data_IF_341419878814
#
_entry.id   IF_341419878814
#
_cell.length_a   1.000
_cell.length_b   1.000
_cell.length_c   1.000
_cell.angle_alpha   90.00
_cell.angle_beta   90.00
_cell.angle_gamma   90.00
#
_symmetry.space_group_name_H-M   'P 1'
#
loop_
_entity.id
_entity.type
_entity.pdbx_description
1 polymer ?
#
# COMPACT_ATOMS: atom_id res chain seq x y z
N UNK A 1 12.90 15.59 -59.98
CA UNK A 1 14.29 15.85 -59.26
C UNK A 1 15.09 15.23 -58.88
N UNK A 2 16.00 14.31 -59.58
CA UNK A 2 17.05 13.05 -59.16
C UNK A 2 17.77 13.75 -57.40
N UNK A 3 18.23 13.34 -56.73
CA UNK A 3 18.86 13.73 -55.84
C UNK A 3 19.18 12.27 -54.95
N UNK A 4 20.36 12.71 -55.18
CA UNK A 4 21.40 10.73 -54.47
C UNK A 4 22.59 11.38 -53.60
N UNK A 5 23.15 10.61 -52.42
CA UNK A 5 24.17 11.06 -51.95
C UNK A 5 25.44 10.40 -52.37
N UNK A 6 25.57 8.74 -52.89
CA UNK A 6 26.98 8.50 -53.09
C UNK A 6 27.42 8.56 -54.57
N UNK A 7 28.69 8.92 -54.56
CA UNK A 7 29.16 8.83 -56.01
C UNK A 7 28.70 8.27 -57.27
N UNK A 8 28.31 6.78 -56.84
CA UNK A 8 28.00 6.02 -58.03
C UNK A 8 26.65 5.73 -58.33
N UNK A 9 25.81 7.14 -57.55
CA UNK A 9 24.26 7.06 -57.72
C UNK A 9 23.16 5.91 -57.60
N UNK A 10 24.31 4.96 -56.89
CA UNK A 10 23.37 3.55 -56.26
C UNK A 10 22.21 3.96 -55.40
N UNK A 11 22.02 5.39 -54.55
CA UNK A 11 21.19 5.64 -53.77
C UNK A 11 19.83 6.85 -54.28
N UNK A 12 19.97 6.83 -55.89
CA UNK A 12 19.28 7.78 -56.51
C UNK A 12 17.91 7.82 -56.68
N UNK A 13 17.11 8.80 -55.91
CA UNK A 13 15.72 8.97 -56.23
C UNK A 13 15.13 10.15 -56.37
N UNK A 14 14.42 9.66 -57.72
CA UNK A 14 13.21 10.36 -58.03
C UNK A 14 12.27 11.47 -57.61
N UNK A 15 12.44 12.77 -57.41
CA UNK A 15 11.27 13.73 -56.42
C UNK A 15 10.31 14.27 -57.44
N UNK A 16 9.01 14.17 -57.66
CA UNK A 16 8.15 14.91 -58.24
C UNK A 16 8.15 16.31 -57.64
N UNK A 17 8.35 17.39 -58.62
CA UNK A 17 8.75 18.76 -58.06
C UNK A 17 6.81 19.65 -58.23
N UNK A 18 6.26 19.62 -56.90
CA UNK A 18 4.95 20.36 -56.92
C UNK A 18 5.09 21.86 -57.19
N UNK A 19 4.04 22.43 -58.12
CA UNK A 19 4.04 23.75 -58.37
C UNK A 19 3.58 24.64 -57.31
N UNK A 20 4.05 25.49 -57.21
CA UNK A 20 3.59 26.81 -56.13
C UNK A 20 2.44 27.69 -56.77
N UNK A 21 1.90 28.68 -55.98
CA UNK A 21 0.93 29.40 -56.48
C UNK A 21 1.86 31.04 -57.02
N UNK A 22 3.14 30.81 -56.50
CA UNK A 22 3.78 32.07 -57.51
C UNK A 22 4.34 31.62 -58.38
N UNK A 23 4.47 30.13 -59.00
CA UNK A 23 4.72 29.50 -60.54
C UNK A 23 6.19 28.77 -60.37
N UNK A 24 6.74 28.76 -58.38
CA UNK A 24 8.20 27.79 -58.35
C UNK A 24 7.62 26.63 -58.00
N UNK A 25 8.45 25.68 -57.90
CA UNK A 25 8.46 24.20 -57.88
C UNK A 25 9.31 23.89 -56.56
N UNK A 26 8.89 23.14 -55.46
CA UNK A 26 9.03 22.52 -54.47
C UNK A 26 9.10 21.27 -54.66
N UNK A 27 10.52 20.39 -54.15
CA UNK A 27 10.77 19.40 -53.74
C UNK A 27 10.84 18.90 -51.82
N UNK A 28 10.46 18.13 -51.53
CA UNK A 28 10.29 17.40 -50.39
C UNK A 28 11.71 16.31 -50.36
N UNK A 29 12.67 15.94 -49.67
CA UNK A 29 13.27 15.10 -49.76
C UNK A 29 13.61 14.62 -48.57
N UNK A 30 13.30 13.40 -48.60
CA UNK A 30 13.39 13.20 -46.81
C UNK A 30 14.73 11.73 -46.74
N UNK A 31 15.45 11.49 -46.07
CA UNK A 31 16.53 10.72 -46.05
C UNK A 31 16.19 9.32 -45.83
N UNK A 32 15.12 9.37 -45.29
CA UNK A 32 14.53 7.97 -45.03
C UNK A 32 14.92 7.32 -46.71
N UNK A 33 14.69 8.19 -47.76
CA UNK A 33 14.50 7.15 -48.95
C UNK A 33 15.79 7.12 -49.26
N UNK A 34 17.15 7.21 -49.10
CA UNK A 34 18.25 7.35 -49.14
C UNK A 34 19.05 6.34 -47.83
N UNK A 35 18.49 5.30 -47.40
CA UNK A 35 18.76 4.83 -46.31
C UNK A 35 19.51 5.68 -45.03
N UNK A 36 18.57 6.87 -45.12
CA UNK A 36 19.64 7.61 -43.72
C UNK A 36 20.56 8.30 -43.72
N UNK A 37 21.64 8.42 -45.52
CA UNK A 37 22.84 8.96 -45.80
C UNK A 37 22.88 10.07 -44.64
N UNK A 38 23.80 10.88 -44.53
CA UNK A 38 24.06 12.13 -43.85
C UNK A 38 25.24 12.42 -44.55
N UNK A 39 25.70 13.60 -44.80
CA UNK A 39 26.93 14.54 -45.59
C UNK A 39 26.49 14.60 -47.25
N UNK A 40 26.84 14.63 -48.13
CA UNK A 40 26.35 15.81 -48.99
C UNK A 40 25.67 14.85 -50.17
N UNK A 41 24.65 15.95 -50.45
CA UNK A 41 23.66 15.28 -51.45
C UNK A 41 23.64 16.12 -52.93
N UNK A 42 23.79 15.24 -54.01
CA UNK A 42 23.97 16.20 -55.16
C UNK A 42 22.17 16.13 -55.56
N UNK A 43 21.90 17.47 -56.06
CA UNK A 43 20.38 17.20 -56.98
C UNK A 43 20.44 18.01 -58.08
N UNK A 44 19.97 17.64 -59.11
CA UNK A 44 19.41 17.80 -60.02
C UNK A 44 17.88 18.44 -60.20
N UNK A 45 17.69 18.88 -61.32
CA UNK A 45 16.97 20.09 -61.74
C UNK A 45 16.51 19.10 -63.48
N UNK A 46 15.49 18.78 -63.77
CA UNK A 46 15.05 18.32 -65.11
C UNK A 46 13.74 18.65 -65.00
N UNK A 47 13.26 19.95 -66.53
CA UNK A 47 12.75 20.27 -67.01
C UNK A 47 11.99 19.67 -68.11
N UNK A 48 10.72 19.42 -68.71
CA UNK A 48 10.48 19.14 -70.22
C UNK A 48 9.80 20.20 -70.92
N UNK A 49 9.72 20.85 -72.24
CA UNK A 49 9.18 22.10 -72.48
C UNK A 49 7.97 21.03 -73.06
N UNK A 50 6.88 22.18 -73.62
CA UNK A 50 5.94 21.18 -74.33
C UNK A 50 6.18 20.47 -76.10
N UNK A 51 7.38 21.32 -76.17
CA UNK A 51 7.91 20.47 -77.52
C UNK A 51 8.83 19.36 -77.87
N UNK A 52 8.55 18.71 -76.28
CA UNK A 52 9.49 17.58 -75.86
C UNK A 52 11.05 17.65 -75.40
N UNK A 53 11.54 18.90 -75.57
CA UNK A 53 12.84 19.12 -75.53
C UNK A 53 13.41 19.49 -73.81
N UNK A 54 14.08 19.04 -73.62
CA UNK A 54 14.63 18.95 -72.07
C UNK A 54 15.49 19.81 -71.63
N UNK A 55 15.59 20.45 -70.58
CA UNK A 55 16.36 21.33 -69.76
C UNK A 55 16.90 20.62 -68.62
N UNK A 56 18.16 20.61 -68.40
CA UNK A 56 18.60 20.18 -66.94
C UNK A 56 19.65 21.23 -66.11
N UNK A 57 19.66 21.48 -64.54
CA UNK A 57 20.80 22.25 -64.25
C UNK A 57 21.04 21.02 -62.83
N UNK A 58 22.10 21.26 -62.81
CA UNK A 58 23.07 21.07 -61.61
C UNK A 58 23.01 21.82 -60.23
N UNK A 59 22.54 21.48 -59.22
CA UNK A 59 22.08 22.49 -58.34
C UNK A 59 23.70 22.32 -57.28
N UNK A 60 24.22 20.87 -57.76
CA UNK A 60 25.42 21.10 -56.59
C UNK A 60 25.39 20.27 -55.60
N UNK A 61 25.82 20.58 -54.41
CA UNK A 61 25.88 19.48 -53.34
C UNK A 61 25.45 20.60 -52.25
N UNK A 62 24.49 19.65 -50.98
CA UNK A 62 23.87 20.10 -50.17
C UNK A 62 24.36 19.28 -48.57
N UNK A 63 25.18 19.64 -47.96
CA UNK A 63 25.49 19.01 -46.81
C UNK A 63 24.37 18.66 -45.84
N UNK A 64 23.92 17.27 -45.58
CA UNK A 64 22.82 17.29 -44.51
C UNK A 64 23.64 16.83 -43.21
N UNK A 65 23.94 17.58 -42.20
CA UNK A 65 24.93 17.47 -40.97
C UNK A 65 24.37 16.32 -40.65
N UNK A 66 25.31 15.76 -39.70
CA UNK A 66 24.45 14.17 -38.93
C UNK A 66 24.35 14.50 -37.56
N UNK A 67 23.01 14.74 -36.86
CA UNK A 67 23.07 14.79 -35.64
C UNK A 67 23.51 13.64 -34.69
N UNK A 68 24.47 14.32 -33.95
CA UNK A 68 24.52 13.05 -33.02
C UNK A 68 23.85 12.26 -31.96
N UNK A 69 22.93 11.10 -31.68
CA UNK A 69 22.27 10.70 -31.16
C UNK A 69 22.31 11.18 -29.88
N UNK A 70 21.14 11.77 -29.00
CA UNK A 70 20.57 12.31 -27.93
C UNK A 70 19.83 11.65 -27.23
N UNK A 71 19.97 11.41 -25.78
CA UNK A 71 19.06 10.34 -25.12
C UNK A 71 19.40 10.91 -23.51
N UNK A 72 18.31 11.68 -22.72
CA UNK A 72 18.18 12.33 -21.52
C UNK A 72 16.65 11.73 -21.12
N UNK A 73 17.00 11.47 -19.67
CA UNK A 73 16.16 10.82 -18.74
C UNK A 73 15.57 11.45 -17.57
N UNK A 74 14.28 11.57 -16.97
CA UNK A 74 14.63 12.14 -15.79
C UNK A 74 13.31 11.27 -15.21
N UNK A 75 12.95 10.71 -13.62
CA UNK A 75 11.80 10.68 -13.05
C UNK A 75 11.33 11.47 -12.36
N UNK A 76 10.29 11.24 -12.48
CA UNK A 76 9.48 12.62 -12.15
C UNK A 76 8.01 12.25 -11.33
N UNK A 77 7.18 13.20 -10.95
CA UNK A 77 5.87 12.81 -10.33
C UNK A 77 5.98 10.92 -9.12
N UNK A 78 6.44 11.28 -8.34
CA UNK A 78 6.62 10.12 -7.42
C UNK A 78 5.42 9.95 -6.27
N UNK A 79 4.84 9.03 -6.08
CA UNK A 79 4.09 9.15 -5.59
C UNK A 79 4.06 8.30 -4.44
N UNK A 80 4.69 8.67 -3.28
CA UNK A 80 5.45 7.06 -2.40
C UNK A 80 4.18 6.26 -2.22
N UNK A 81 3.18 6.82 -2.22
CA UNK A 81 1.51 6.13 -1.35
C UNK A 81 1.46 5.23 -2.24
N UNK A 82 0.99 5.59 -3.53
CA UNK A 82 0.50 4.85 -4.94
C UNK A 82 1.55 4.18 -5.77
N UNK A 83 2.88 3.87 -5.10
CA UNK A 83 4.03 3.10 -5.44
C UNK A 83 4.02 3.59 -6.97
N UNK A 84 3.76 5.04 -7.78
CA UNK A 84 4.01 5.16 -8.81
C UNK A 84 4.92 6.14 -9.02
N UNK A 85 5.42 6.16 -10.68
CA UNK A 85 6.49 7.46 -11.09
C UNK A 85 6.82 7.50 -12.32
N UNK A 86 6.78 8.70 -12.97
CA UNK A 86 6.80 9.01 -14.49
C UNK A 86 8.13 8.78 -14.94
N UNK A 87 9.03 7.92 -16.03
CA UNK A 87 10.00 8.56 -16.55
C UNK A 87 9.83 9.23 -17.82
N UNK A 88 10.20 10.31 -17.60
CA UNK A 88 9.91 11.34 -18.90
C UNK A 88 11.67 11.06 -19.76
N UNK A 89 11.58 10.83 -21.21
CA UNK A 89 12.69 10.67 -21.93
C UNK A 89 12.43 11.81 -23.25
N UNK A 90 13.52 12.26 -23.17
CA UNK A 90 14.09 12.57 -24.35
C UNK A 90 15.21 12.29 -25.33
N UNK A 91 14.48 12.10 -26.45
CA UNK A 91 15.22 11.31 -27.42
C UNK A 91 14.94 11.55 -28.91
N UNK A 92 16.12 11.07 -29.68
CA UNK A 92 16.82 12.34 -30.99
C UNK A 92 17.87 11.62 -31.56
N UNK A 93 17.87 10.99 -32.81
CA UNK A 93 18.64 10.29 -33.62
C UNK A 93 18.35 10.94 -34.92
N UNK A 94 19.58 11.23 -35.28
CA UNK A 94 19.49 11.74 -37.06
C UNK A 94 18.84 10.29 -37.79
N UNK A 95 19.04 9.55 -37.37
CA UNK A 95 18.27 8.46 -38.29
C UNK A 95 16.62 7.91 -38.18
N UNK A 96 15.95 9.35 -37.21
CA UNK A 96 14.47 8.75 -36.49
C UNK A 96 14.91 7.70 -35.27
N UNK A 97 13.71 8.05 -34.24
CA UNK A 97 13.96 7.74 -33.21
C UNK A 97 12.69 6.14 -33.61
N UNK A 98 12.88 4.96 -33.56
CA UNK A 98 12.34 3.79 -33.87
C UNK A 98 11.51 3.45 -32.50
N UNK A 99 11.94 3.14 -31.73
CA UNK A 99 11.24 2.96 -30.02
C UNK A 99 12.08 3.28 -28.74
N UNK A 100 11.60 3.58 -27.38
CA UNK A 100 12.11 3.87 -26.30
C UNK A 100 11.71 2.56 -25.38
N UNK A 101 12.91 2.02 -25.22
CA UNK A 101 12.71 0.76 -24.09
C UNK A 101 12.54 1.05 -22.75
N UNK A 102 12.17 1.21 -21.64
CA UNK A 102 12.32 1.33 -20.32
C UNK A 102 12.30 0.31 -19.26
N UNK A 103 13.36 -0.59 -19.11
CA UNK A 103 13.41 -2.03 -17.70
C UNK A 103 13.49 -1.17 -16.57
N UNK A 104 12.47 -1.59 -15.74
CA UNK A 104 12.91 -1.45 -14.38
C UNK A 104 12.31 -2.42 -13.84
N UNK A 105 13.01 -2.72 -12.43
CA UNK A 105 13.04 -3.82 -11.62
C UNK A 105 13.63 -3.45 -9.76
N UNK A 106 12.93 -4.17 -8.67
CA UNK A 106 13.70 -3.87 -7.28
C UNK A 106 14.06 -4.77 -6.81
N UNK A 107 14.10 -5.91 -7.30
CA UNK A 107 14.90 -6.93 -6.85
C UNK A 107 16.06 -7.37 -7.55
N UNK A 108 17.22 -7.54 -6.34
CA UNK A 108 18.87 -7.60 -7.21
C UNK A 108 18.94 -8.98 -8.07
N UNK A 109 18.26 -9.86 -7.89
CA UNK A 109 18.02 -11.18 -9.16
C UNK A 109 17.36 -10.18 -10.47
N UNK A 110 16.23 -9.51 -10.48
CA UNK A 110 15.58 -8.90 -11.27
C UNK A 110 14.19 -9.71 -11.40
N UNK A 111 13.95 -10.48 -10.89
CA UNK A 111 12.47 -11.50 -11.20
C UNK A 111 11.94 -10.43 -11.09
N UNK A 112 11.82 -9.10 -10.62
CA UNK A 112 10.27 -8.40 -11.21
C UNK A 112 10.80 -7.40 -12.08
N UNK A 113 11.63 -7.86 -12.95
CA UNK A 113 11.41 -6.66 -14.20
C UNK A 113 10.97 -7.33 -15.11
N UNK A 114 10.49 -5.58 -15.06
CA UNK A 114 9.53 -5.16 -16.49
C UNK A 114 9.81 -4.05 -17.93
N UNK A 115 10.11 -4.72 -18.80
CA UNK A 115 9.88 -3.79 -20.40
C UNK A 115 8.94 -3.02 -20.71
N UNK A 116 8.97 -1.79 -20.21
CA UNK A 116 8.09 -0.53 -20.66
C UNK A 116 8.31 -0.84 -22.00
N UNK A 117 7.38 -0.23 -22.92
CA UNK A 117 7.41 0.54 -23.94
C UNK A 117 6.96 2.30 -23.69
N UNK A 118 7.75 2.95 -24.26
CA UNK A 118 7.24 4.53 -23.78
C UNK A 118 6.49 5.01 -24.87
N UNK A 119 5.80 5.80 -24.26
CA UNK A 119 4.50 6.02 -25.22
C UNK A 119 5.21 7.57 -25.86
N UNK A 120 5.05 7.86 -26.60
CA UNK A 120 5.66 9.45 -27.73
C UNK A 120 4.11 10.06 -27.42
N UNK A 121 4.67 11.41 -26.52
CA UNK A 121 4.23 12.95 -26.19
C UNK A 121 4.25 13.93 -27.73
N UNK A 122 3.29 14.61 -27.18
CA UNK A 122 2.87 15.62 -28.34
C UNK A 122 3.88 16.23 -28.67
N UNK A 123 4.54 17.08 -27.56
CA UNK A 123 6.21 17.54 -27.37
C UNK A 123 7.58 17.17 -28.34
N UNK A 124 7.10 15.62 -28.50
CA UNK A 124 8.30 14.65 -29.01
C UNK A 124 8.87 13.72 -28.33
N UNK A 125 8.47 14.11 -26.76
CA UNK A 125 9.23 13.30 -25.76
C UNK A 125 8.30 12.17 -25.66
N UNK A 126 9.17 11.32 -24.58
CA UNK A 126 8.45 9.94 -24.25
C UNK A 126 7.86 9.56 -22.85
N UNK A 127 6.86 9.34 -22.58
CA UNK A 127 6.93 8.92 -21.28
C UNK A 127 6.57 7.13 -20.45
N UNK A 128 7.10 6.77 -19.37
CA UNK A 128 6.29 5.30 -19.15
C UNK A 128 6.24 5.75 -17.84
N UNK A 129 4.56 5.36 -17.60
CA UNK A 129 3.83 5.04 -16.27
C UNK A 129 4.67 4.09 -15.67
N UNK A 130 5.21 4.10 -14.63
CA UNK A 130 5.49 2.90 -13.59
C UNK A 130 4.39 2.95 -12.55
N UNK A 131 3.36 1.59 -12.06
CA UNK A 131 3.26 1.35 -11.24
C UNK A 131 3.86 0.07 -10.52
N UNK A 132 3.78 -0.04 -9.25
CA UNK A 132 4.45 -1.68 -8.24
C UNK A 132 3.46 -2.58 -8.60
N UNK A 133 1.97 -2.42 -9.11
CA UNK A 133 1.30 -3.16 -9.51
C UNK A 133 1.85 -4.55 -10.37
N UNK A 134 2.54 -3.56 -11.37
CA UNK A 134 3.35 -4.77 -12.47
C UNK A 134 4.54 -5.06 -11.60
N UNK A 135 5.04 -5.01 -10.65
CA UNK A 135 5.97 -5.32 -10.33
C UNK A 135 5.98 -6.10 -9.01
N UNK A 136 4.92 -6.62 -8.69
CA UNK A 136 4.43 -7.95 -7.61
C UNK A 136 4.29 -7.19 -6.33
N UNK A 137 3.98 -5.96 -6.34
CA UNK A 137 3.49 -4.66 -5.45
C UNK A 137 5.15 -4.81 -4.24
N UNK A 138 6.41 -5.16 -4.64
CA UNK A 138 7.24 -4.97 -4.02
C UNK A 138 7.75 -3.34 -3.69
N UNK A 139 8.19 -3.15 -2.64
CA UNK A 139 8.81 -1.66 -2.15
C UNK A 139 10.10 -1.84 -1.52
N UNK A 140 10.71 -0.53 -1.58
CA UNK A 140 12.20 -0.82 -1.83
C UNK A 140 12.66 0.16 -2.81
N UNK A 141 13.80 0.00 -3.57
CA UNK A 141 14.85 0.58 -4.32
C UNK A 141 14.44 -0.24 -5.66
N UNK A 142 13.53 0.81 -6.69
CA UNK A 142 13.96 0.26 -7.96
C UNK A 142 14.91 1.14 -8.71
N UNK A 143 15.68 0.50 -9.71
CA UNK A 143 16.35 0.24 -11.00
C UNK A 143 15.65 1.03 -11.79
N UNK A 144 16.23 1.89 -12.58
CA UNK A 144 15.71 2.29 -14.10
C UNK A 144 16.68 2.58 -15.21
N UNK A 145 16.64 2.04 -16.16
CA UNK A 145 17.29 1.92 -17.22
C UNK A 145 16.32 2.59 -18.65
N UNK A 146 17.13 3.10 -19.43
CA UNK A 146 16.51 3.78 -20.88
C UNK A 146 17.10 3.58 -21.82
N UNK A 147 16.27 2.48 -22.77
CA UNK A 147 17.42 2.13 -24.14
C UNK A 147 16.39 2.88 -25.37
N UNK A 148 16.96 3.72 -26.40
CA UNK A 148 16.69 4.41 -27.03
C UNK A 148 17.35 2.93 -28.68
N UNK A 149 16.41 2.97 -29.39
CA UNK A 149 16.53 2.27 -30.87
C UNK A 149 16.28 3.20 -31.69
N UNK A 150 17.32 3.62 -32.58
CA UNK A 150 17.05 4.16 -34.30
C UNK A 150 16.64 3.44 -35.17
N UNK A 151 16.17 4.00 -36.29
CA UNK A 151 15.44 3.02 -37.79
C UNK A 151 16.41 2.41 -38.02
N UNK A 152 17.73 2.61 -38.28
CA UNK A 152 18.52 1.40 -38.32
C UNK A 152 18.86 0.37 -37.60
N UNK A 153 18.10 0.17 -36.58
CA UNK A 153 18.66 -0.59 -35.38
C UNK A 153 19.80 -0.19 -34.17
N UNK A 154 19.86 0.93 -34.60
CA UNK A 154 21.17 0.50 -33.70
C UNK A 154 20.90 1.72 -32.13
N UNK A 155 21.60 0.97 -30.84
CA UNK A 155 21.10 1.78 -29.27
C UNK A 155 21.61 2.79 -28.74
N UNK A 156 21.25 3.31 -28.15
CA UNK A 156 21.97 4.53 -27.15
C UNK A 156 21.51 3.98 -25.88
N UNK A 157 22.10 3.92 -24.81
CA UNK A 157 21.32 3.37 -23.39
C UNK A 157 21.76 4.53 -22.64
N UNK A 158 21.10 4.55 -21.42
CA UNK A 158 21.35 5.52 -20.09
C UNK A 158 20.77 4.89 -18.87
N UNK A 159 21.61 4.72 -17.59
CA UNK A 159 21.27 4.24 -16.41
C UNK A 159 20.56 5.15 -15.55
N UNK A 160 19.77 5.60 -15.04
CA UNK A 160 18.93 6.88 -13.95
C UNK A 160 19.19 6.26 -12.98
N UNK A 161 19.48 7.30 -12.03
CA UNK A 161 19.44 7.30 -10.56
C UNK A 161 18.46 6.29 -9.98
N UNK A 162 18.12 5.33 -8.90
CA UNK A 162 17.42 4.57 -8.07
C UNK A 162 16.25 5.72 -7.54
N UNK A 163 15.17 5.04 -7.80
CA UNK A 163 13.87 5.60 -7.29
C UNK A 163 13.29 4.85 -5.82
N UNK A 164 13.26 5.11 -4.33
CA UNK A 164 12.79 4.62 -3.20
C UNK A 164 11.60 4.45 -3.21
N UNK A 165 10.65 4.02 -3.52
CA UNK A 165 8.99 3.46 -2.44
C UNK A 165 9.30 2.79 -1.09
N UNK A 166 9.36 3.63 -0.36
CA UNK A 166 9.71 2.98 1.09
C UNK A 166 8.36 2.18 1.23
N UNK A 167 8.43 1.39 2.58
CA UNK A 167 7.79 -0.03 3.05
C UNK A 167 6.46 1.34 3.86
N UNK A 168 5.22 1.03 3.41
CA UNK A 168 4.29 1.58 4.61
C UNK A 168 3.53 0.97 5.65
N UNK A 169 4.10 1.29 6.92
CA UNK A 169 3.62 0.30 8.02
C UNK A 169 2.01 0.29 7.49
N UNK A 170 1.08 -0.45 8.38
CA UNK A 170 -0.54 -0.79 8.28
C UNK A 170 -0.68 0.10 9.38
N UNK A 171 -1.44 1.38 9.65
CA UNK A 171 -1.43 2.39 10.63
C UNK A 171 -3.26 2.13 10.48
N UNK A 172 -3.91 2.54 11.75
CA UNK A 172 -5.44 2.54 11.82
C UNK A 172 -5.59 3.57 12.99
N UNK A 173 -5.35 5.07 12.76
CA UNK A 173 -5.70 5.99 13.27
C UNK A 173 -7.36 6.69 13.62
N UNK A 174 -8.05 6.46 14.45
CA UNK A 174 -9.20 7.43 14.38
C UNK A 174 -9.72 8.15 15.93
N UNK A 175 -10.32 9.52 15.58
CA UNK A 175 -11.07 10.15 16.48
C UNK A 175 -12.18 10.71 16.86
N UNK A 176 -13.16 11.11 17.18
CA UNK A 176 -14.35 11.61 17.43
C UNK A 176 -14.28 13.28 17.65
N UNK A 177 -14.11 14.29 16.61
CA UNK A 177 -13.97 15.15 17.08
C UNK A 177 -15.85 15.99 16.56
N UNK A 178 -15.75 17.53 16.50
CA UNK A 178 -16.67 18.27 16.67
C UNK A 178 -18.43 17.68 16.90
N UNK A 179 -18.15 17.26 18.64
CA UNK A 179 -19.41 16.46 18.91
C UNK A 179 -20.25 17.41 19.72
N UNK A 180 -21.73 17.78 18.70
CA UNK A 180 -22.17 18.43 19.19
C UNK A 180 -24.00 18.17 19.37
N UNK A 181 -23.73 18.14 20.85
CA UNK A 181 -24.95 17.63 22.41
C UNK A 181 -26.04 18.19 21.61
N UNK A 182 -26.69 19.04 20.91
CA UNK A 182 -27.68 19.90 21.05
C UNK A 182 -28.05 19.30 19.61
N UNK A 183 -27.78 19.57 18.53
CA UNK A 183 -27.68 18.60 17.32
C UNK A 183 -27.84 16.93 17.14
N UNK A 184 -27.29 16.57 17.98
CA UNK A 184 -26.90 15.15 18.24
C UNK A 184 -25.94 14.62 16.92
N UNK A 185 -24.89 15.05 16.44
CA UNK A 185 -23.66 14.81 16.00
C UNK A 185 -22.70 15.34 16.09
N UNK A 186 -21.44 13.97 15.36
CA UNK A 186 -20.01 14.40 15.27
C UNK A 186 -20.27 13.56 14.05
N UNK A 187 -18.19 14.01 14.16
CA UNK A 187 -17.24 13.30 13.06
C UNK A 187 -16.54 13.00 13.57
N UNK A 188 -16.14 12.13 12.98
CA UNK A 188 -14.76 10.33 13.15
C UNK A 188 -13.85 10.85 12.11
N UNK A 189 -12.70 11.56 12.20
CA UNK A 189 -11.43 11.76 11.52
C UNK A 189 -11.07 10.29 11.44
N UNK A 190 -10.56 9.59 10.64
CA UNK A 190 -9.43 8.61 10.38
C UNK A 190 -8.29 8.48 9.63
N UNK A 191 -6.98 8.96 10.10
CA UNK A 191 -5.68 8.20 9.52
C UNK A 191 -5.41 6.67 9.48
N UNK A 192 -5.26 7.06 7.90
CA UNK A 192 -4.80 5.41 7.58
C UNK A 192 -3.90 4.87 6.49
N UNK A 193 -3.09 3.96 6.55
CA UNK A 193 -2.16 4.01 5.84
C UNK A 193 -2.39 2.08 5.65
N UNK A 194 -1.90 1.99 4.30
CA UNK A 194 -1.44 0.30 4.27
C UNK A 194 -0.79 0.31 3.09
N UNK A 195 0.09 -0.60 3.29
CA UNK A 195 1.23 -1.65 2.52
C UNK A 195 0.40 -1.92 0.73
N UNK A 196 -0.41 -2.86 1.39
CA UNK A 196 -1.68 -3.12 0.41
C UNK A 196 -2.57 -2.42 -0.27
N UNK A 197 -2.30 -1.23 -0.09
CA UNK A 197 -3.57 -0.46 0.07
C UNK A 197 -4.75 -0.38 0.53
N UNK A 198 -5.90 0.62 0.51
CA UNK A 198 -6.97 0.68 0.85
C UNK A 198 -8.00 0.37 0.27
N UNK A 199 -9.08 -0.25 0.13
CA UNK A 199 -10.05 -0.46 -0.69
C UNK A 199 -11.25 0.59 -0.20
N UNK A 200 -11.72 0.39 0.85
CA UNK A 200 -12.84 1.78 1.39
C UNK A 200 -12.64 1.49 2.93
N UNK A 201 -12.95 2.43 3.50
CA UNK A 201 -13.16 2.55 5.44
C UNK A 201 -14.58 3.44 5.48
N UNK A 202 -14.99 2.23 6.21
CA UNK A 202 -16.08 2.22 6.91
C UNK A 202 -16.49 2.29 8.83
N UNK A 203 -17.52 3.17 9.11
CA UNK A 203 -17.71 3.41 10.37
C UNK A 203 -19.26 2.58 10.94
N UNK A 204 -18.96 1.88 11.13
CA UNK A 204 -20.67 1.17 11.89
C UNK A 204 -20.34 1.86 13.10
N UNK A 205 -21.61 2.79 13.61
CA UNK A 205 -22.03 3.53 14.67
C UNK A 205 -23.68 2.66 15.11
N UNK A 206 -23.92 2.44 16.72
CA UNK A 206 -24.96 2.25 17.16
C UNK A 206 -25.40 2.90 18.79
N UNK A 207 -26.37 3.00 19.33
CA UNK A 207 -26.74 3.80 20.59
C UNK A 207 -27.49 2.56 21.38
N UNK A 208 -27.84 1.58 20.59
CA UNK A 208 -28.79 0.16 21.26
C UNK A 208 -27.66 -1.19 21.97
N UNK A 209 -28.14 -1.19 23.32
CA UNK A 209 -26.98 -2.05 23.40
C UNK A 209 -27.22 -4.02 22.49
N UNK A 210 -28.67 -4.21 21.86
CA UNK A 210 -28.62 -5.30 20.30
C UNK A 210 -28.59 -4.62 19.15
N UNK A 211 -28.05 -3.51 18.98
CA UNK A 211 -27.10 -2.47 17.71
C UNK A 211 -28.70 -2.70 17.21
N UNK A 212 -29.86 -2.55 17.54
CA UNK A 212 -30.77 -2.80 16.56
C UNK A 212 -31.18 -1.70 15.76
N UNK A 213 -30.24 -0.19 15.56
CA UNK A 213 -29.99 0.90 15.29
C UNK A 213 -28.50 1.44 14.31
N UNK A 214 -28.03 -0.22 13.80
CA UNK A 214 -26.61 -0.12 13.75
C UNK A 214 -26.35 0.52 12.07
N UNK A 215 -25.64 1.35 12.44
CA UNK A 215 -25.92 2.54 10.15
C UNK A 215 -24.44 2.13 9.90
N UNK A 216 -23.80 1.41 8.94
CA UNK A 216 -22.59 1.52 8.35
C UNK A 216 -22.87 2.50 7.34
N UNK A 217 -21.33 3.95 7.99
CA UNK A 217 -21.10 4.79 7.46
C UNK A 217 -19.51 4.72 6.69
N UNK A 218 -19.80 5.07 5.16
CA UNK A 218 -19.04 4.82 4.14
C UNK A 218 -17.94 6.45 4.57
N UNK A 219 -16.43 6.01 4.88
CA UNK A 219 -15.78 7.23 5.25
C UNK A 219 -15.40 8.06 3.69
N UNK A 220 -15.50 9.29 4.07
CA UNK A 220 -15.28 10.30 2.61
C UNK A 220 -13.87 10.82 2.98
N UNK A 221 -12.78 10.15 1.89
CA UNK A 221 -11.36 10.67 1.43
C UNK A 221 -11.41 12.30 1.32
N UNK A 222 -10.34 12.66 2.47
CA UNK A 222 -9.86 14.20 2.26
C UNK A 222 -8.70 14.35 1.60
N UNK A 223 -8.57 15.86 1.05
CA UNK A 223 -7.72 16.21 0.16
C UNK A 223 -6.03 15.88 0.74
N UNK A 224 -6.24 16.01 2.79
CA UNK A 224 -4.87 15.38 3.32
C UNK A 224 -4.59 14.19 3.33
N UNK A 225 -5.13 13.57 2.28
CA UNK A 225 -5.26 11.92 2.61
C UNK A 225 -6.19 10.95 3.95
N UNK A 226 -6.27 12.18 4.86
CA UNK A 226 -6.79 11.35 5.90
C UNK A 226 -8.83 10.58 5.53
N UNK A 227 -9.52 10.09 6.32
CA UNK A 227 -11.03 9.97 6.13
C UNK A 227 -12.10 10.73 7.12
N UNK A 228 -13.13 11.25 6.52
CA UNK A 228 -13.95 11.31 7.75
C UNK A 228 -15.68 11.04 7.01
N UNK A 229 -16.12 10.44 8.70
CA UNK A 229 -17.47 10.44 8.63
C UNK A 229 -18.46 11.31 9.42
N UNK A 230 -19.69 11.81 9.37
CA UNK A 230 -20.19 12.82 9.70
C UNK A 230 -21.71 11.48 9.85
N UNK A 231 -21.42 11.64 11.32
CA UNK A 231 -22.59 10.75 12.12
C UNK A 231 -23.59 11.62 12.84
N UNK A 232 -24.88 11.42 12.39
CA UNK A 232 -26.19 12.04 12.98
C UNK A 232 -27.17 11.36 13.34
N UNK A 233 -27.95 11.70 14.57
CA UNK A 233 -28.89 11.11 15.55
C UNK A 233 -30.12 10.79 14.82
N UNK A 234 -30.18 11.32 13.58
CA UNK A 234 -31.46 11.62 12.80
C UNK A 234 -31.60 10.00 12.09
N UNK A 235 -30.53 9.48 11.70
CA UNK A 235 -29.86 8.38 10.94
C UNK A 235 -29.89 7.01 12.07
N UNK A 236 -30.64 7.58 13.40
CA UNK A 236 -30.35 6.76 14.26
C UNK A 236 -31.71 6.75 15.22
N UNK A 237 -32.69 6.40 14.05
CA UNK A 237 -34.22 6.98 15.09
C UNK A 237 -34.33 8.17 16.10
N UNK A 238 -33.48 9.35 16.07
CA UNK A 238 -32.96 9.92 17.01
C UNK A 238 -32.83 9.93 18.69
N UNK A 239 -32.65 8.49 18.52
CA UNK A 239 -32.01 8.28 19.72
C UNK A 239 -30.65 9.16 20.20
N UNK A 240 -30.75 9.58 21.76
CA UNK A 240 -30.25 10.25 23.06
C UNK A 240 -29.45 9.54 23.56
N UNK A 241 -28.12 9.58 23.88
CA UNK A 241 -27.51 8.63 25.18
C UNK A 241 -25.99 8.47 24.33
N UNK A 242 -25.23 6.90 24.72
CA UNK A 242 -24.22 7.17 24.05
C UNK A 242 -23.85 5.96 22.78
N UNK A 243 -23.40 6.64 22.41
CA UNK A 243 -22.79 5.85 20.81
C UNK A 243 -21.70 5.51 20.56
N UNK A 244 -21.77 4.48 20.41
CA UNK A 244 -20.47 3.35 20.09
C UNK A 244 -20.09 3.13 18.67
N UNK A 245 -19.20 3.75 18.48
CA UNK A 245 -18.67 3.32 16.94
C UNK A 245 -17.17 2.81 17.15
N UNK A 246 -16.85 1.63 16.01
CA UNK A 246 -15.85 1.48 15.29
C UNK A 246 -15.55 2.06 14.11
N UNK A 247 -13.92 1.74 13.57
CA UNK A 247 -13.78 2.24 12.32
C UNK A 247 -12.97 0.77 11.66
N UNK A 248 -13.26 0.49 10.62
CA UNK A 248 -12.77 -0.73 9.48
C UNK A 248 -12.01 0.04 8.61
N UNK A 249 -10.97 -0.49 8.34
CA UNK A 249 -10.17 -0.56 6.96
C UNK A 249 -9.78 -1.48 6.35
N UNK A 250 -10.67 -1.51 5.28
CA UNK A 250 -10.80 -2.66 4.38
C UNK A 250 -9.83 -2.83 3.32
N UNK A 251 -9.00 -3.74 2.96
CA UNK A 251 -8.12 -4.16 2.24
C UNK A 251 -8.30 -4.55 0.35
N UNK A 252 -7.52 -4.46 -0.32
CA UNK A 252 -7.98 -5.14 -2.00
C UNK A 252 -8.03 -6.49 -1.86
N UNK A 253 -7.89 -7.41 -0.73
CA UNK A 253 -7.96 -8.81 -0.41
C UNK A 253 -9.18 -9.34 0.23
N UNK A 254 -9.63 -8.29 0.54
CA UNK A 254 -11.33 -8.58 1.43
C UNK A 254 -10.64 -8.44 3.00
N UNK A 255 -9.35 -8.59 3.10
CA UNK A 255 -9.27 -8.42 5.06
C UNK A 255 -9.75 -7.26 5.56
N UNK A 256 -9.73 -7.21 6.86
CA UNK A 256 -10.08 -5.69 7.21
C UNK A 256 -9.11 -5.71 8.87
N UNK A 257 -8.64 -4.33 8.70
CA UNK A 257 -8.22 -3.87 9.95
C UNK A 257 -9.43 -2.73 10.82
N UNK A 258 -9.37 -3.52 12.36
CA UNK A 258 -10.31 -2.55 12.78
C UNK A 258 -10.43 -1.97 14.29
N UNK A 259 -10.71 -0.83 14.49
CA UNK A 259 -10.14 -0.04 16.09
C UNK A 259 -11.84 0.34 16.32
N UNK A 260 -11.58 0.06 17.40
CA UNK A 260 -13.24 0.93 18.47
C UNK A 260 -12.76 1.99 19.24
N UNK A 261 -13.95 2.99 19.00
CA UNK A 261 -13.89 4.52 19.88
C UNK A 261 -14.46 4.93 20.92
N UNK A 262 -14.69 3.35 21.43
CA UNK A 262 -15.67 3.47 22.13
C UNK A 262 -16.89 4.12 22.27
N UNK A 263 -17.85 4.85 23.41
CA UNK A 263 -18.64 5.81 23.58
C UNK A 263 -18.78 6.82 23.47
N UNK A 264 -19.69 7.48 22.45
CA UNK A 264 -19.63 9.52 22.50
C UNK A 264 -21.22 9.56 23.04
N UNK A 265 -21.19 10.52 24.24
CA UNK A 265 -22.13 10.92 24.65
C UNK A 265 -22.80 11.79 23.79
N UNK A 266 -24.14 11.63 23.17
CA UNK A 266 -25.31 12.58 23.45
C UNK A 266 -26.59 12.88 23.44
N UNK A 267 -26.43 12.87 24.80
CA UNK A 267 -27.08 13.30 25.63
C UNK A 267 -27.41 14.77 25.73
N UNK A 268 -28.64 15.32 25.85
CA UNK A 268 -29.20 16.54 25.96
C UNK A 268 -28.75 17.38 26.82
N UNK A 269 -28.09 18.25 26.57
CA UNK A 269 -27.88 19.13 27.98
C UNK A 269 -28.94 19.75 28.61
N UNK A 270 -29.20 19.50 29.94
CA UNK A 270 -30.30 19.68 31.07
C UNK A 270 -29.72 21.36 30.73
N UNK A 271 -31.15 22.36 30.24
CA UNK A 271 -31.39 23.36 30.21
C UNK A 271 -31.56 23.66 32.22
N UNK A 272 -30.85 24.18 32.56
CA UNK A 272 -31.30 24.66 34.37
C UNK A 272 -32.45 25.65 33.85
N UNK A 273 -33.49 25.26 34.56
CA UNK A 273 -34.86 25.85 34.85
C UNK A 273 -34.46 26.88 35.49
N UNK A 274 -34.76 28.39 35.45
CA UNK A 274 -34.20 29.33 36.42
C UNK A 274 -34.73 29.35 37.98
N UNK A 275 -34.35 28.96 39.11
CA UNK A 275 -35.18 28.90 39.88
C UNK A 275 -36.24 29.97 39.95
N UNK A 276 -37.54 29.17 40.69
CA UNK A 276 -38.32 30.55 41.39
C UNK A 276 -37.87 31.56 42.12
N UNK A 277 -38.16 32.66 41.88
CA UNK A 277 -37.78 33.50 43.11
C UNK A 277 -38.34 33.73 44.37
N UNK A 278 -38.23 33.62 45.14
CA UNK A 278 -38.77 33.52 46.57
C UNK A 278 -39.09 34.79 47.41
N UNK A 279 -39.87 35.46 47.24
CA UNK A 279 -40.37 36.92 48.21
C UNK A 279 -40.76 36.60 49.85
N UNK A 280 -40.29 37.16 50.58
CA UNK A 280 -40.32 36.51 51.52
C UNK A 280 -41.45 37.22 53.29
N UNK A 281 -41.15 35.98 54.04
CA UNK A 281 -42.13 36.19 55.07
C UNK A 281 -42.23 35.25 56.44
N UNK A 282 -41.60 35.70 57.60
CA UNK A 282 -41.78 35.42 58.62
C UNK A 282 -42.15 34.15 59.25
N UNK A 283 -40.98 33.42 60.20
CA UNK A 283 -40.92 33.79 61.43
C UNK A 283 -41.80 32.78 62.68
N UNK A 284 -40.72 31.61 62.94
CA UNK A 284 -41.09 31.78 64.66
C UNK A 284 -40.36 30.30 64.90
N UNK A 285 -39.38 29.92 65.14
CA UNK A 285 -38.93 30.14 66.19
C UNK A 285 -39.49 29.04 67.85
N UNK A 286 -38.67 27.97 67.63
CA UNK A 286 -37.56 27.43 69.00
C UNK A 286 -36.56 26.73 69.33
N UNK A 287 -35.74 26.68 70.64
CA UNK A 287 -34.64 26.42 70.87
C UNK A 287 -34.80 25.17 71.08
N UNK A 288 -34.01 23.83 71.42
CA UNK A 288 -32.83 24.50 72.80
C UNK A 288 -31.53 23.19 72.54
N UNK A 289 -30.49 23.70 72.45
CA UNK A 289 -29.27 23.13 73.87
C UNK A 289 -28.88 22.01 72.93
N UNK A 290 -27.52 21.35 73.22
CA UNK A 290 -26.02 22.09 74.39
C UNK A 290 -24.77 21.60 73.49
N UNK A 291 -23.73 22.42 73.57
CA UNK A 291 -22.63 22.59 73.91
C UNK A 291 -21.89 21.14 73.17
N UNK A 292 -20.25 21.32 72.78
CA UNK A 292 -19.14 21.18 73.39
C UNK A 292 -18.01 21.74 72.28
N UNK A 293 -17.26 22.66 73.22
CA UNK A 293 -15.68 23.05 72.67
C UNK A 293 -14.79 22.59 71.80
N UNK A 294 -13.97 23.65 70.72
CA UNK A 294 -12.83 22.77 70.50
C UNK A 294 -12.05 23.66 69.77
N UNK A 295 -11.25 24.42 69.81
CA UNK A 295 -10.79 25.29 68.86
C UNK A 295 -9.22 25.17 68.67
N UNK A 296 -8.60 24.37 67.67
CA UNK A 296 -7.13 24.35 67.11
C UNK A 296 -6.87 25.30 65.53
N UNK A 297 -6.35 25.97 65.73
CA UNK A 297 -5.68 26.77 64.38
C UNK A 297 -4.36 26.05 64.06
N UNK A 298 -3.87 26.19 62.43
CA UNK A 298 -3.12 25.78 61.71
C UNK A 298 -2.96 25.20 60.67
N UNK A 299 -2.88 25.16 59.05
CA UNK A 299 -2.40 26.25 58.18
C UNK A 299 -3.18 26.11 57.08
N UNK A 300 -3.92 26.77 56.15
CA UNK A 300 -4.27 27.13 54.79
C UNK A 300 -2.92 26.56 54.12
N UNK A 301 -3.71 25.39 53.20
CA UNK A 301 -2.97 25.07 52.01
C UNK A 301 -3.61 25.24 50.59
N UNK A 302 -3.27 25.26 49.59
CA UNK A 302 -4.07 26.17 48.40
C UNK A 302 -4.77 25.23 47.60
N UNK A 303 -6.47 25.55 47.16
CA UNK A 303 -7.54 24.98 46.36
C UNK A 303 -6.88 24.33 45.48
N UNK A 304 -6.69 23.03 45.39
CA UNK A 304 -6.32 22.27 44.15
C UNK A 304 -8.24 22.12 43.26
N UNK A 305 -7.89 22.38 41.89
CA UNK A 305 -9.22 21.71 41.00
C UNK A 305 -9.97 20.58 41.55
N UNK A 306 -10.67 20.61 40.82
CA UNK A 306 -11.28 19.17 40.78
C UNK A 306 -10.72 19.07 39.35
N UNK A 307 -9.96 17.51 39.53
CA UNK A 307 -9.38 17.01 38.88
C UNK A 307 -10.09 16.57 37.44
N UNK A 308 -9.56 16.86 36.48
CA UNK A 308 -9.63 16.57 35.30
C UNK A 308 -10.16 14.94 34.83
N UNK A 309 -11.43 14.34 34.92
CA UNK A 309 -11.50 12.60 34.43
C UNK A 309 -10.54 12.32 33.34
N UNK A 310 -9.72 11.77 33.76
CA UNK A 310 -9.04 11.34 32.15
C UNK A 310 -9.79 10.33 31.85
N UNK A 311 -10.03 11.05 30.21
CA UNK A 311 -10.51 9.34 29.50
C UNK A 311 -9.79 8.60 29.11
N UNK A 312 -11.00 7.76 29.01
CA UNK A 312 -10.30 6.32 28.89
C UNK A 312 -9.05 6.55 27.90
N UNK A 313 -7.79 6.05 28.09
CA UNK A 313 -7.27 5.84 26.76
C UNK A 313 -7.35 4.11 26.44
N UNK A 314 -7.07 4.32 25.13
CA UNK A 314 -7.28 3.06 24.41
C UNK A 314 -5.79 2.54 24.22
N UNK A 315 -6.03 1.54 24.89
CA UNK A 315 -4.36 1.05 24.70
C UNK A 315 -4.61 -0.11 23.52
N UNK A 316 -3.68 0.47 22.58
CA UNK A 316 -2.97 -0.31 21.46
C UNK A 316 -2.22 -1.32 21.73
N UNK A 317 -2.56 -2.49 21.42
CA UNK A 317 -1.88 -3.73 21.82
C UNK A 317 -0.62 -3.88 20.37
N UNK A 318 0.21 -4.24 21.05
CA UNK A 318 1.49 -4.33 19.98
C UNK A 318 1.90 -5.88 20.01
N UNK A 319 1.19 -6.17 18.74
CA UNK A 319 1.12 -7.61 17.78
C UNK A 319 2.38 -8.29 17.31
N UNK A 320 3.33 -7.49 17.03
CA UNK A 320 4.58 -7.69 16.77
C UNK A 320 5.66 -8.03 17.80
N UNK A 321 5.00 -7.59 19.04
CA UNK A 321 5.42 -7.76 20.78
C UNK A 321 5.51 -8.96 21.30
N UNK A 322 3.87 -9.57 20.84
CA UNK A 322 3.36 -11.00 20.84
C UNK A 322 3.89 -11.94 20.21
N UNK A 323 3.49 -11.64 18.83
CA UNK A 323 4.43 -12.46 18.09
C UNK A 323 5.64 -13.13 18.15
N UNK A 324 6.55 -12.05 18.56
CA UNK A 324 7.83 -12.09 18.71
C UNK A 324 8.23 -12.90 20.07
N UNK A 325 7.45 -12.27 20.98
CA UNK A 325 7.68 -13.12 22.76
C UNK A 325 7.15 -14.83 22.55
N UNK A 326 5.59 -14.44 21.42
CA UNK A 326 5.57 -16.64 21.12
C UNK A 326 6.88 -17.21 20.52
N UNK A 327 6.96 -16.54 19.29
CA UNK A 327 8.68 -17.20 19.01
C UNK A 327 9.66 -17.60 20.18
N UNK A 328 9.72 -16.58 20.81
CA UNK A 328 10.79 -16.42 21.91
C UNK A 328 10.59 -17.72 23.40
N UNK A 329 9.08 -17.80 23.45
CA UNK A 329 8.71 -18.96 24.15
C UNK A 329 9.28 -20.27 23.74
N UNK A 330 8.77 -20.72 22.49
CA UNK A 330 8.44 -21.97 21.47
C UNK A 330 9.98 -21.83 21.26
N UNK A 331 11.30 -21.88 20.99
CA UNK A 331 12.19 -21.53 20.62
C UNK A 331 12.97 -22.25 22.14
N UNK A 332 13.13 -21.22 23.63
CA UNK A 332 13.27 -21.34 24.69
C UNK A 332 12.36 -23.06 25.14
N UNK A 333 11.28 -23.73 24.67
CA UNK A 333 10.79 -24.85 24.82
C UNK A 333 11.68 -25.80 23.78
N UNK A 334 12.23 -25.32 23.29
CA UNK A 334 12.51 -26.31 22.12
C UNK A 334 14.11 -26.37 22.31
N UNK A 335 14.73 -25.70 22.83
CA UNK A 335 16.25 -25.46 23.40
C UNK A 335 16.14 -26.75 24.70
N UNK A 336 15.47 -25.95 25.75
CA UNK A 336 15.04 -27.23 26.67
C UNK A 336 14.80 -28.92 25.99
N UNK A 337 14.75 -29.02 24.92
CA UNK A 337 14.31 -30.37 24.83
C UNK A 337 15.28 -30.96 23.34
N UNK A 338 16.87 -29.79 23.73
CA UNK A 338 18.04 -30.16 22.79
C UNK A 338 17.21 -29.83 21.46
N UNK A 339 16.76 -29.36 20.52
CA UNK A 339 16.15 -29.07 19.84
C UNK A 339 16.57 -27.20 19.04
N UNK A 340 17.12 -27.64 17.80
CA UNK A 340 17.42 -26.21 17.05
C UNK A 340 15.81 -25.61 17.28
N UNK A 341 16.21 -24.45 17.17
CA UNK A 341 15.75 -22.85 17.11
C UNK A 341 14.90 -22.87 16.17
N UNK A 342 14.01 -22.68 15.44
CA UNK A 342 13.31 -22.05 14.37
C UNK A 342 13.09 -20.57 13.99
N UNK A 343 13.31 -20.55 13.02
CA UNK A 343 13.60 -18.85 12.47
C UNK A 343 12.00 -18.55 11.61
N UNK A 344 12.33 -17.44 11.90
CA UNK A 344 10.68 -16.28 11.32
C UNK A 344 11.01 -16.30 9.98
N UNK A 345 9.68 -16.87 9.62
CA UNK A 345 9.73 -16.88 8.02
C UNK A 345 8.05 -15.94 7.63
N UNK A 346 8.44 -15.06 6.76
CA UNK A 346 7.24 -14.23 6.39
C UNK A 346 6.39 -14.67 5.60
N UNK A 347 5.95 -15.27 4.52
CA UNK A 347 5.45 -16.22 3.88
C UNK A 347 4.36 -16.97 4.68
N UNK A 348 5.13 -18.02 6.13
CA UNK A 348 4.20 -18.15 6.93
C UNK A 348 3.46 -17.38 8.03
N UNK A 349 4.30 -16.38 7.89
CA UNK A 349 3.50 -15.34 8.76
C UNK A 349 2.50 -14.72 8.26
N UNK A 350 2.24 -14.12 6.96
CA UNK A 350 1.18 -13.78 6.16
C UNK A 350 -0.18 -15.08 6.04
N UNK A 351 0.70 -15.72 5.96
CA UNK A 351 -0.67 -17.95 5.87
C UNK A 351 -0.72 -17.85 6.86
N UNK A 352 -0.41 -17.45 7.93
CA UNK A 352 -1.37 -17.50 9.92
C UNK A 352 -1.63 -16.34 10.00
N UNK A 353 -1.61 -14.77 9.46
CA UNK A 353 -2.41 -13.88 9.88
C UNK A 353 -3.75 -14.70 8.67
N UNK A 354 -3.66 -14.70 7.57
CA UNK A 354 -4.99 -15.31 7.24
C UNK A 354 -5.47 -16.30 7.90
N UNK A 355 -5.11 -17.12 8.05
CA UNK A 355 -5.34 -18.44 8.53
C UNK A 355 -6.21 -17.96 10.34
N UNK A 356 -5.44 -17.20 11.14
CA UNK A 356 -6.23 -16.39 12.01
C UNK A 356 -7.29 -15.46 12.29
N UNK A 357 -7.50 -15.22 11.04
CA UNK A 357 -8.85 -14.16 10.41
C UNK A 357 -9.67 -15.41 10.26
N UNK A 358 -9.50 -16.54 9.17
CA UNK A 358 -10.06 -17.21 9.03
C UNK A 358 -11.13 -18.55 10.21
N UNK A 359 -10.09 -18.71 11.25
CA UNK A 359 -10.61 -19.15 12.45
C UNK A 359 -11.28 -18.08 13.30
N UNK A 360 -11.67 -17.19 12.85
CA UNK A 360 -12.99 -16.16 13.91
C UNK A 360 -13.99 -16.36 13.20
N UNK A 361 -14.09 -16.81 12.24
CA UNK A 361 -15.28 -17.22 10.89
C UNK A 361 -16.11 -18.90 11.28
N UNK A 362 -15.24 -19.67 10.89
CA UNK A 362 -14.59 -21.01 11.64
C UNK A 362 -13.82 -21.81 11.90
N UNK A 363 -13.86 -22.09 13.44
CA UNK A 363 -13.14 -22.51 14.34
C UNK A 363 -12.18 -23.75 13.82
N UNK A 364 -11.59 -24.44 12.67
CA UNK A 364 -11.68 -25.42 11.92
C UNK A 364 -9.97 -25.32 11.22
N UNK A 365 -9.29 -26.32 10.72
CA UNK A 365 -8.53 -26.57 10.24
C UNK A 365 -9.11 -26.40 8.44
N UNK A 366 -10.03 -26.63 8.08
CA UNK A 366 -10.68 -26.50 6.61
C UNK A 366 -11.22 -25.57 6.82
N UNK A 367 -10.60 -23.76 5.83
CA UNK A 367 -10.82 -23.09 5.29
C UNK A 367 -11.91 -22.94 5.55
N UNK A 368 -13.06 -21.53 5.50
CA UNK A 368 -14.26 -21.17 5.32
C UNK A 368 -14.74 -21.49 3.47
N UNK A 369 -14.12 -21.59 2.88
CA UNK A 369 -13.77 -21.83 1.45
C UNK A 369 -13.75 -23.40 0.91
N UNK A 370 -13.60 -24.29 1.84
CA UNK A 370 -13.82 -25.41 1.85
C UNK A 370 -12.43 -26.11 1.71
N UNK A 371 -11.33 -25.46 1.31
CA UNK A 371 -9.81 -26.11 1.00
C UNK A 371 -9.46 -26.21 2.39
N UNK A 372 -8.17 -27.17 2.78
CA UNK A 372 -7.08 -27.62 3.51
C UNK A 372 -6.60 -25.98 4.16
N UNK A 373 -5.82 -25.57 5.22
CA UNK A 373 -5.58 -24.85 5.53
C UNK A 373 -3.98 -24.54 5.28
N UNK A 374 -3.42 -25.92 4.48
CA UNK A 374 -2.38 -25.42 3.35
C UNK A 374 -2.20 -24.81 2.28
N UNK A 375 -3.70 -24.61 1.80
CA UNK A 375 -3.61 -24.16 0.53
C UNK A 375 -3.97 -22.76 0.98
N UNK A 376 -3.24 -22.11 2.20
CA UNK A 376 -3.29 -20.90 2.36
C UNK A 376 -1.78 -20.26 1.67
N UNK A 377 -0.99 -20.97 1.75
CA UNK A 377 0.47 -21.26 1.29
C UNK A 377 0.56 -21.17 -0.16
N UNK A 378 1.36 -20.28 -0.99
CA UNK A 378 1.48 -20.38 -2.31
C UNK A 378 2.53 -21.23 -2.59
N UNK A 379 2.48 -22.32 -2.68
CA UNK A 379 3.78 -23.71 -3.03
C UNK A 379 5.29 -23.07 -3.12
N UNK A 380 6.11 -23.30 -2.66
CA UNK A 380 7.22 -23.68 -2.63
C UNK A 380 8.23 -24.89 -2.20
N UNK A 381 7.00 -26.20 -2.03
CA UNK A 381 7.59 -27.82 -1.80
C UNK A 381 7.71 -27.91 -0.45
N UNK A 382 7.58 -26.67 0.48
CA UNK A 382 7.33 -27.27 1.77
C UNK A 382 6.85 -27.96 2.34
N UNK A 383 6.97 -28.54 3.57
CA UNK A 383 6.20 -29.73 4.26
C UNK A 383 5.39 -28.39 5.21
N UNK A 384 4.80 -28.30 5.52
CA UNK A 384 3.50 -27.36 7.01
C UNK A 384 2.78 -28.18 7.68
N UNK A 385 2.75 -27.50 8.87
CA UNK A 385 1.62 -27.93 9.94
C UNK A 385 1.26 -26.82 10.52
N UNK A 386 -0.44 -26.72 11.28
CA UNK A 386 -0.49 -25.31 11.85
C UNK A 386 -0.69 -26.07 13.39
N UNK A 387 -0.45 -25.00 14.48
CA UNK A 387 -1.65 -25.20 15.46
C UNK A 387 -2.62 -24.12 15.59
N UNK A 388 -3.71 -23.82 16.15
CA UNK A 388 -4.58 -23.01 16.06
C UNK A 388 -4.95 -22.85 17.42
N UNK A 389 -5.19 -21.57 17.78
CA UNK A 389 -5.86 -21.31 18.92
C UNK A 389 -7.15 -20.12 19.06
N UNK A 390 -7.57 -20.52 20.26
CA UNK A 390 -8.44 -19.14 20.41
C UNK A 390 -8.64 -19.09 21.92
N UNK A 391 -8.36 -17.60 22.43
CA UNK A 391 -8.61 -17.71 24.05
C UNK A 391 -9.52 -16.57 24.53
N UNK A 392 -10.20 -16.47 25.44
CA UNK A 392 -10.97 -15.40 25.80
C UNK A 392 -10.86 -14.92 27.23
N UNK A 393 -10.92 -13.60 27.39
CA UNK A 393 -10.77 -12.46 28.61
C UNK A 393 -9.34 -12.45 28.66
N UNK A 394 -8.74 -12.13 27.11
CA UNK A 394 -7.38 -11.16 26.73
C UNK A 394 -7.20 -9.55 27.12
N UNK A 395 -8.80 -9.17 27.45
CA UNK A 395 -9.00 -7.48 27.99
C UNK A 395 -8.49 -7.43 28.58
N UNK A 396 -7.10 -6.12 29.02
CA UNK A 396 -6.18 -5.77 29.95
C UNK A 396 -4.97 -6.76 30.17
N UNK A 397 -4.91 -7.99 29.67
CA UNK A 397 -3.81 -8.31 29.67
C UNK A 397 -2.67 -7.40 29.44
N UNK A 398 -1.25 -7.73 29.50
CA UNK A 398 -0.18 -7.13 28.20
C UNK A 398 0.25 -8.06 27.44
N UNK A 399 1.39 -7.58 26.43
CA UNK A 399 1.21 -8.29 25.10
C UNK A 399 2.44 -9.45 25.66
N UNK A 400 2.93 -9.57 26.63
CA UNK A 400 3.84 -10.53 27.33
C UNK A 400 2.60 -11.78 27.82
N UNK A 401 1.85 -10.97 28.36
CA UNK A 401 0.58 -11.98 29.15
C UNK A 401 0.04 -12.88 28.07
N UNK A 402 -0.38 -12.04 27.09
CA UNK A 402 -1.13 -12.67 26.21
C UNK A 402 -0.24 -13.65 25.28
N UNK A 403 1.45 -13.62 25.06
CA UNK A 403 1.83 -14.54 24.37
C UNK A 403 2.16 -15.52 25.19
N UNK A 404 2.09 -15.97 26.77
CA UNK A 404 2.11 -16.40 27.85
C UNK A 404 0.94 -17.58 27.44
N UNK A 405 -0.31 -16.76 27.77
CA UNK A 405 -1.33 -17.33 27.43
C UNK A 405 -1.78 -18.45 26.44
N UNK A 406 -1.38 -17.48 25.60
CA UNK A 406 -1.59 -18.64 23.84
C UNK A 406 -0.06 -19.61 24.20
N UNK A 407 0.95 -19.31 24.35
CA UNK A 407 1.89 -20.93 24.60
C UNK A 407 1.78 -21.33 25.48
N UNK A 408 1.38 -21.08 26.37
CA UNK A 408 0.67 -22.22 27.51
C UNK A 408 -0.35 -22.82 26.82
N UNK A 409 -1.30 -22.67 26.47
CA UNK A 409 -2.71 -23.06 25.99
C UNK A 409 -2.01 -24.08 25.00
N UNK A 410 -1.07 -23.86 23.80
CA UNK A 410 -0.52 -24.57 22.82
C UNK A 410 0.18 -25.81 23.71
N UNK A 411 0.67 -25.67 24.54
CA UNK A 411 1.98 -26.48 25.18
C UNK A 411 1.27 -27.68 26.14
N UNK A 412 -0.52 -26.71 26.65
CA UNK A 412 -1.16 -28.03 27.51
C UNK A 412 -2.01 -29.11 26.51
N UNK A 413 -1.86 -28.65 25.34
CA UNK A 413 -2.70 -29.72 24.36
C UNK A 413 -1.48 -30.52 23.83
N UNK A 414 -1.66 -32.14 23.75
CA UNK A 414 -0.64 -33.26 23.09
C UNK A 414 -0.43 -32.57 21.98
N UNK A 415 -1.35 -32.73 21.00
CA UNK A 415 -1.07 -32.80 19.61
C UNK A 415 -0.59 -31.05 19.21
N UNK A 416 -0.65 -30.01 19.87
CA UNK A 416 0.17 -29.12 19.70
C UNK A 416 1.10 -28.67 19.90
N UNK A 417 1.50 -29.24 21.13
CA UNK A 417 2.66 -29.68 22.12
C UNK A 417 3.74 -30.34 20.65
N UNK A 418 2.92 -30.99 20.73
CA UNK A 418 4.08 -32.63 19.67
C UNK A 418 4.18 -31.86 18.39
N UNK A 419 3.58 -30.87 17.98
CA UNK A 419 3.84 -30.12 16.52
C UNK A 419 4.70 -29.24 16.72
N UNK A 420 5.05 -28.30 17.93
CA UNK A 420 5.82 -27.60 18.08
C UNK A 420 6.84 -28.09 18.59
N UNK A 421 7.41 -29.37 18.63
CA UNK A 421 8.75 -30.03 18.89
C UNK A 421 9.17 -31.04 18.07
N UNK A 422 8.32 -30.88 16.77
CA UNK A 422 8.93 -32.23 15.41
C UNK A 422 10.62 -31.53 15.27
N UNK A 423 11.41 -32.18 15.21
CA UNK A 423 12.80 -31.64 14.86
C UNK A 423 13.10 -31.36 13.67
N UNK A 424 12.02 -31.68 12.78
CA UNK A 424 12.75 -31.41 11.03
C UNK A 424 12.15 -29.81 10.69
N UNK A 425 11.30 -29.20 11.92
CA UNK A 425 11.03 -27.46 11.33
C UNK A 425 12.24 -27.03 11.81
N UNK A 426 12.30 -25.92 10.75
CA UNK A 426 13.35 -25.07 10.63
C UNK A 426 12.78 -23.68 10.67
N UNK A 427 11.70 -22.81 9.91
CA UNK A 427 10.71 -21.83 9.94
C UNK A 427 9.48 -21.89 10.77
N UNK A 428 9.18 -20.92 11.19
CA UNK A 428 7.72 -20.71 11.89
C UNK A 428 7.36 -19.49 11.54
N UNK A 429 5.55 -19.38 11.60
CA UNK A 429 5.47 -18.04 11.16
C UNK A 429 3.86 -18.19 12.27
N UNK A 430 3.54 -16.67 12.90
CA UNK A 430 2.89 -16.53 13.79
C UNK A 430 1.77 -15.76 13.23
N UNK A 431 0.44 -15.83 13.81
CA UNK A 431 -0.98 -14.84 13.04
C UNK A 431 -1.56 -15.01 14.35
N UNK A 432 -1.78 -13.54 14.42
CA UNK A 432 -2.91 -12.96 15.42
C UNK A 432 -4.01 -12.16 14.74
N UNK A 433 -4.89 -12.44 15.53
CA UNK A 433 -6.22 -11.36 15.46
C UNK A 433 -7.31 -11.73 16.58
N UNK A 434 -7.95 -10.40 16.77
CA UNK A 434 -8.74 -10.30 18.23
C UNK A 434 -10.29 -10.21 17.45
N UNK A 435 -10.65 -10.78 18.23
CA UNK A 435 -12.16 -10.30 18.07
C UNK A 435 -12.44 -9.06 18.00
N UNK A 436 -13.99 -8.90 17.11
CA UNK A 436 -14.35 -7.81 17.54
C UNK A 436 -14.59 -6.63 18.38
N UNK A 437 -13.98 -7.02 19.73
CA UNK A 437 -14.48 -6.36 21.10
C UNK A 437 -12.94 -6.95 21.60
N UNK A 438 -12.11 -7.32 21.62
CA UNK A 438 -10.55 -7.83 22.08
C UNK A 438 -10.80 -8.22 23.31
N UNK A 439 -12.23 -9.12 23.37
CA UNK A 439 -12.24 -9.49 24.42
C UNK A 439 -11.49 -11.32 24.26
N UNK A 440 -11.57 -11.66 23.08
CA UNK A 440 -11.06 -12.96 22.57
C UNK A 440 -9.79 -12.37 21.65
N UNK A 441 -9.11 -13.78 21.78
CA UNK A 441 -7.55 -13.42 20.65
C UNK A 441 -8.07 -15.07 19.73
N UNK A 442 -7.31 -14.94 18.81
CA UNK A 442 -7.13 -16.17 17.70
C UNK A 442 -5.95 -16.27 17.53
N UNK A 443 -5.53 -17.42 17.44
CA UNK A 443 -3.52 -17.06 17.15
C UNK A 443 -3.51 -18.74 16.13
N UNK A 444 -2.49 -18.47 15.44
CA UNK A 444 -2.15 -19.20 14.52
C UNK A 444 -0.61 -20.09 14.35
N UNK A 445 0.24 -20.58 14.77
CA UNK A 445 1.30 -21.39 14.73
C UNK A 445 1.36 -21.47 12.81
N UNK A 446 1.83 -21.49 11.70
CA UNK A 446 2.45 -22.44 10.78
C UNK A 446 4.12 -22.85 11.49
N UNK A 447 4.30 -23.81 10.76
CA UNK A 447 5.77 -24.65 10.68
C UNK A 447 6.16 -24.97 9.25
N UNK A 448 7.22 -24.67 9.34
CA UNK A 448 7.97 -25.87 7.57
C UNK A 448 9.52 -25.80 7.72
N UNK A 449 9.71 -26.70 7.12
CA UNK A 449 11.01 -27.01 6.68
C UNK A 449 11.89 -25.73 5.98
N UNK A 450 13.07 -25.49 5.35
CA UNK A 450 13.42 -25.19 4.55
C UNK A 450 12.87 -24.49 3.71
N UNK A 451 12.56 -23.66 2.60
CA UNK A 451 12.43 -24.06 0.97
C UNK A 451 13.55 -24.49 0.31
N UNK A 452 13.01 -25.90 -0.34
CA UNK A 452 13.90 -27.09 -1.34
C UNK A 452 14.17 -25.90 -2.74
N UNK A 453 15.23 -24.80 -2.73
CA UNK A 453 15.52 -24.77 -4.32
C UNK A 453 15.42 -26.39 -5.56
N UNK A 454 14.33 -26.69 -5.65
CA UNK A 454 14.57 -27.46 -6.68
C UNK A 454 15.14 -27.08 -8.01
N UNK A 455 16.78 -26.89 -8.01
CA UNK A 455 17.39 -26.71 -9.08
C UNK A 455 16.49 -28.10 -10.02
N UNK A 456 16.00 -27.78 -11.23
CA UNK A 456 15.84 -28.55 -12.18
C UNK A 456 16.71 -28.59 -13.02
N UNK A 457 17.91 -29.50 -13.05
CA UNK A 457 18.47 -29.46 -14.47
C UNK A 457 18.24 -29.43 -15.84
N UNK A 458 18.52 -29.04 -16.94
CA UNK A 458 18.31 -29.37 -18.18
C UNK A 458 16.91 -30.00 -18.58
N UNK A 459 17.60 -31.39 -17.79
CA UNK A 459 16.78 -32.78 -18.30
C UNK A 459 16.00 -33.48 -17.43
N UNK A 460 15.23 -32.09 -16.59
CA UNK A 460 13.69 -32.37 -15.94
C UNK A 460 14.14 -33.13 -14.57
N UNK A 461 15.02 -33.93 -14.33
CA UNK A 461 15.39 -34.60 -13.03
C UNK A 461 15.00 -33.61 -11.93
N UNK A 462 14.91 -34.11 -10.79
CA UNK A 462 15.57 -33.92 -9.24
C UNK A 462 16.06 -34.50 -8.49
N UNK A 463 17.36 -33.64 -8.84
CA UNK A 463 18.35 -34.56 -7.58
C UNK A 463 17.34 -34.03 -6.04
N UNK A 464 16.98 -34.78 -5.41
CA UNK A 464 16.81 -34.94 -3.88
C UNK A 464 18.27 -34.43 -2.98
N UNK A 465 18.94 -33.56 -2.40
CA UNK A 465 19.87 -33.67 -1.48
C UNK A 465 19.78 -34.89 -0.55
N UNK A 466 20.32 -35.91 0.12
CA UNK A 466 20.03 -36.83 0.89
C UNK A 466 20.99 -35.59 2.31
N UNK A 467 19.62 -34.93 2.98
CA UNK A 467 20.38 -35.08 4.12
C UNK A 467 20.52 -35.63 5.19
#
# INVERSE_FOLDING_TARGET
>A
MPIWSKANQSDLVWYPAKKQADGSYVVHMNIKNHMYHTGNYTTHVYAWKNNGTEMAINLGQTNIQGIKDQLSAAIKNVNQQNGTYDIVVNASSQFGVREVKVPIWSTPNQSDLVWYKAQKQADGSYVVHMNIKNHKNHRGTYMTHVYMYNNRGQQTAIALNNTNLPVIPDTLKAQVKNVNKEAGSYDVIIQAASQQGIERVEVPTWSTKNQSDLVWYKAQKQADGSYIVHMNIKNHKNNRGNYTSHVYLWHPDGSNTAISLGETDLTKPNQEQPKPTEEPGKSENNQQGNTNTGNTTEPTKPTEQPGKTEEPQVRELDIEKIKSEIVRLVNIERQSKGLNQLSVDRDLEDSARVRSVEIQTKYDHVRPDGSMYDTVFSKDDREISENANQNWHIAGLSEEQIAETLFTSWKNSPNHYKNMLVNRWTRMGIGISFNSTRQGVYAVQIFSTEPVTLDRNEDGNVEIPLN
#
